data_IF_598658105518
#
_entry.id   IF_598658105518
#
_cell.length_a   1.000
_cell.length_b   1.000
_cell.length_c   1.000
_cell.angle_alpha   90.00
_cell.angle_beta   90.00
_cell.angle_gamma   90.00
#
_symmetry.space_group_name_H-M   'P 1'
#
loop_
_entity.id
_entity.type
_entity.pdbx_description
1 polymer ?
#
# COMPACT_ATOMS: atom_id res chain seq x y z
N UNK A 1 4.58 -13.47 -15.84
CA UNK A 1 4.01 -12.85 -14.44
C UNK A 1 4.07 -13.75 -13.96
N UNK A 2 4.03 -13.58 -12.97
CA UNK A 2 3.98 -14.70 -11.55
C UNK A 2 2.82 -14.89 -10.86
N UNK A 3 2.49 -16.32 -10.59
CA UNK A 3 1.47 -16.70 -10.09
C UNK A 3 1.30 -16.55 -8.66
N UNK A 4 0.35 -16.29 -7.98
CA UNK A 4 0.16 -16.02 -6.68
C UNK A 4 -0.92 -16.68 -6.01
N UNK A 5 0.00 -17.32 -4.93
CA UNK A 5 -0.99 -18.37 -4.18
C UNK A 5 -2.15 -17.73 -3.11
N UNK A 6 -2.89 -18.03 -2.28
CA UNK A 6 -3.78 -17.17 -1.48
C UNK A 6 -3.02 -16.82 -0.34
N UNK A 7 -1.74 -17.52 0.02
CA UNK A 7 -1.27 -17.31 1.14
C UNK A 7 -0.10 -16.10 0.79
N UNK A 8 0.05 -15.97 -0.25
CA UNK A 8 0.99 -14.97 -0.57
C UNK A 8 -0.05 -13.49 -0.68
N UNK A 9 -1.27 -14.12 -1.00
CA UNK A 9 -2.60 -13.09 -1.03
C UNK A 9 -2.77 -12.48 -0.24
N UNK A 10 -2.95 -13.58 0.73
CA UNK A 10 -3.68 -12.79 2.11
C UNK A 10 -2.52 -11.64 2.73
N UNK A 11 -1.10 -12.78 2.90
CA UNK A 11 0.11 -11.76 2.97
C UNK A 11 0.08 -10.36 2.33
N UNK A 12 -0.20 -10.01 1.39
CA UNK A 12 -0.29 -8.46 0.22
C UNK A 12 -1.60 -8.08 0.75
N UNK A 13 -2.88 -8.56 1.14
CA UNK A 13 -3.55 -7.87 2.20
C UNK A 13 -3.40 -7.44 3.01
N UNK A 14 -2.75 -7.91 4.15
CA UNK A 14 -2.57 -7.77 5.24
C UNK A 14 -1.60 -6.67 5.16
N UNK A 15 -0.17 -6.32 4.78
CA UNK A 15 0.73 -5.58 4.15
C UNK A 15 0.71 -4.49 3.47
N UNK A 16 -0.40 -4.45 2.67
CA UNK A 16 -1.19 -3.19 2.18
C UNK A 16 -2.23 -2.36 3.71
N UNK A 17 -2.81 -3.33 4.50
CA UNK A 17 -3.69 -2.37 5.21
C UNK A 17 -2.36 -1.98 6.64
N UNK A 18 -1.56 -2.37 6.77
CA UNK A 18 -0.66 -1.90 7.31
C UNK A 18 0.12 -0.95 6.63
N UNK A 19 0.26 -0.83 5.80
CA UNK A 19 0.64 0.54 4.58
C UNK A 19 -0.10 1.79 4.94
N UNK A 20 -1.40 1.50 4.55
CA UNK A 20 -2.70 2.13 4.94
C UNK A 20 -2.54 2.83 6.00
N UNK A 21 -2.06 2.15 7.04
CA UNK A 21 -2.88 2.77 8.61
C UNK A 21 -1.21 3.71 8.95
N UNK A 22 0.37 3.14 8.29
CA UNK A 22 1.50 4.29 8.11
C UNK A 22 0.87 5.37 7.96
N UNK A 23 0.28 5.25 6.59
CA UNK A 23 0.08 6.57 5.83
C UNK A 23 -0.85 7.59 6.47
N UNK A 24 -1.89 7.25 6.86
CA UNK A 24 -2.92 8.07 8.07
C UNK A 24 -2.49 7.95 9.38
N UNK A 25 -1.15 7.74 10.02
CA UNK A 25 -0.59 8.03 11.18
C UNK A 25 -0.01 9.29 10.97
N UNK A 26 -0.02 9.82 12.30
CA UNK A 26 0.65 11.53 12.03
C UNK A 26 2.26 10.89 12.86
N UNK A 27 2.90 12.00 12.47
CA UNK A 27 4.62 12.12 12.29
C UNK A 27 4.51 12.34 14.26
N UNK A 28 5.08 11.06 14.69
CA UNK A 28 5.87 11.08 16.10
C UNK A 28 6.83 12.47 16.55
N UNK A 29 6.82 12.14 17.85
CA UNK A 29 7.70 13.03 18.14
C UNK A 29 9.38 13.16 18.24
N UNK A 30 9.07 11.38 18.31
CA UNK A 30 10.82 10.74 18.03
C UNK A 30 11.35 11.07 16.96
N UNK A 31 9.96 11.26 15.72
CA UNK A 31 10.68 11.02 14.47
C UNK A 31 11.08 12.37 13.59
N UNK A 32 12.21 12.42 12.90
CA UNK A 32 12.83 13.87 12.21
C UNK A 32 11.79 13.96 11.15
N UNK A 33 11.36 15.09 10.56
CA UNK A 33 10.70 15.15 9.15
C UNK A 33 11.10 14.74 8.13
N UNK A 34 12.58 14.30 8.26
CA UNK A 34 12.88 13.29 6.67
C UNK A 34 12.76 11.71 7.24
N UNK A 35 12.95 11.45 8.15
CA UNK A 35 12.29 10.15 8.27
C UNK A 35 11.19 9.51 7.95
N UNK A 36 9.97 10.92 9.10
CA UNK A 36 8.44 10.57 8.46
C UNK A 36 8.36 11.17 6.78
N UNK A 37 8.43 11.73 6.81
CA UNK A 37 8.76 11.96 4.66
C UNK A 37 9.13 10.58 3.93
N UNK A 38 10.03 10.15 4.50
CA UNK A 38 10.73 8.51 4.20
C UNK A 38 9.84 7.16 4.34
N UNK A 39 9.78 7.12 5.36
CA UNK A 39 8.42 6.20 5.82
C UNK A 39 7.26 6.30 5.12
N UNK A 40 6.56 7.46 4.89
CA UNK A 40 5.34 7.22 3.81
C UNK A 40 5.34 7.33 2.61
N UNK A 41 6.84 7.62 1.92
CA UNK A 41 7.33 7.62 0.52
C UNK A 41 7.28 5.98 0.24
N UNK A 42 8.07 5.78 1.26
CA UNK A 42 8.16 4.08 0.80
C UNK A 42 7.07 3.13 1.07
N UNK A 43 5.70 3.66 2.06
CA UNK A 43 4.09 3.02 1.79
C UNK A 43 4.02 3.07 0.19
N UNK A 44 3.56 4.35 0.61
CA UNK A 44 2.96 4.75 -1.08
C UNK A 44 3.59 4.29 -2.27
N UNK A 45 4.86 4.28 -2.08
CA UNK A 45 5.75 3.13 -3.46
C UNK A 45 5.28 2.28 -3.27
N UNK A 46 5.34 1.20 -2.05
CA UNK A 46 4.34 0.20 -2.16
C UNK A 46 3.12 -0.38 -2.11
N UNK A 47 2.27 0.50 -2.23
CA UNK A 47 0.87 0.23 -2.46
C UNK A 47 0.88 0.99 -4.11
N UNK A 48 1.85 1.43 -4.84
CA UNK A 48 1.83 1.53 -6.26
C UNK A 48 2.37 0.50 -7.10
N UNK A 49 3.21 -0.31 -6.22
CA UNK A 49 3.31 -1.29 -7.06
C UNK A 49 2.20 -2.33 -6.65
N UNK A 50 2.06 -2.87 -5.62
CA UNK A 50 1.31 -4.00 -5.41
C UNK A 50 -0.02 -3.47 -5.75
N UNK A 51 -0.85 -2.71 -6.14
CA UNK A 51 -2.32 -2.59 -6.58
C UNK A 51 -2.09 -3.12 -8.12
N UNK A 52 -1.00 -3.08 -8.75
CA UNK A 52 -0.82 -3.87 -10.05
C UNK A 52 -1.37 -5.51 -9.89
N UNK A 53 -1.11 -5.96 -9.03
CA UNK A 53 -0.88 -7.49 -8.73
C UNK A 53 -1.99 -8.34 -9.06
N UNK A 54 -2.03 -9.32 -9.89
CA UNK A 54 -3.07 -10.15 -10.15
C UNK A 54 -2.93 -11.45 -9.42
N UNK A 55 -4.52 -12.27 -10.01
CA UNK A 55 -4.69 -13.86 -9.14
C UNK A 55 -3.97 -14.46 -10.29
N UNK A 56 -3.87 -15.69 -9.63
CA UNK A 56 -3.16 -16.92 -10.44
C UNK A 56 -3.33 -16.85 -12.25
N UNK A 57 -4.74 -16.20 -12.42
CA UNK A 57 -4.96 -16.17 -13.71
C UNK A 57 -4.14 -15.28 -14.50
N UNK A 58 -3.40 -14.33 -13.45
CA UNK A 58 -2.55 -13.38 -14.26
C UNK A 58 -3.36 -12.11 -14.93
N UNK A 59 -4.75 -12.18 -15.13
CA UNK A 59 -5.39 -11.10 -15.43
C UNK A 59 -6.08 -10.31 -14.58
N UNK A 60 -7.03 -10.92 -13.68
CA UNK A 60 -7.94 -10.37 -12.62
C UNK A 60 -6.91 -9.92 -11.72
N UNK A 61 -7.48 -9.07 -10.70
CA UNK A 61 -6.70 -7.75 -10.32
C UNK A 61 -7.13 -8.97 -8.77
N UNK A 62 -6.11 -8.70 -7.42
CA UNK A 62 -6.66 -9.28 -6.23
C UNK A 62 -7.13 -8.58 -5.87
N UNK A 63 -7.95 -7.23 -5.85
CA UNK A 63 -8.03 -6.19 -5.29
C UNK A 63 -9.80 -6.11 -5.73
N UNK A 64 -10.67 -5.78 -4.88
CA UNK A 64 -11.91 -5.42 -5.56
C UNK A 64 -12.15 -3.69 -5.48
N UNK A 65 -12.80 -2.89 -5.96
CA UNK A 65 -13.05 -1.91 -6.58
C UNK A 65 -13.22 -1.02 -5.09
N UNK A 66 -13.74 -1.59 -4.02
CA UNK A 66 -13.99 -1.02 -2.95
C UNK A 66 -12.12 -0.51 -1.88
N UNK A 67 -11.39 -1.99 -2.58
CA UNK A 67 -10.09 -2.13 -2.10
C UNK A 67 -8.93 -0.90 -3.22
N UNK A 68 -9.10 -0.86 -4.06
CA UNK A 68 -8.63 -0.46 -5.16
C UNK A 68 -8.57 1.57 -4.51
N UNK A 69 -10.56 2.31 -4.24
CA UNK A 69 -10.44 3.11 -3.80
C UNK A 69 -10.00 3.15 -2.43
N UNK A 70 -9.41 2.83 -1.72
CA UNK A 70 -8.95 2.32 -0.53
C UNK A 70 -8.05 2.72 -0.33
N UNK A 71 -6.91 2.27 -1.01
CA UNK A 71 -5.43 2.44 -1.71
C UNK A 71 -5.28 3.18 -2.17
N UNK A 72 -5.91 3.92 -3.18
CA UNK A 72 -5.61 5.40 -4.44
C UNK A 72 -6.18 6.10 -2.98
N UNK A 73 -6.88 6.28 -1.89
CA UNK A 73 -6.62 7.77 -1.15
C UNK A 73 -5.91 7.29 -0.53
N UNK A 74 -5.31 6.81 0.13
CA UNK A 74 -4.00 6.18 0.81
C UNK A 74 -3.02 6.60 0.16
N UNK A 75 -2.57 6.48 -1.13
CA UNK A 75 -1.51 7.06 -1.83
C UNK A 75 -1.79 8.52 -2.13
N UNK A 76 -2.96 8.81 -2.42
CA UNK A 76 -3.11 10.30 -2.63
C UNK A 76 -2.68 11.24 -1.22
N UNK A 77 -3.18 10.81 -0.26
CA UNK A 77 -2.71 11.33 1.15
C UNK A 77 -1.51 11.03 1.07
N UNK A 78 -1.04 10.05 1.01
CA UNK A 78 0.30 10.18 1.08
C UNK A 78 1.33 11.21 0.65
N UNK A 79 0.89 11.38 -1.23
CA UNK A 79 1.89 11.94 -1.46
C UNK A 79 1.17 14.12 -1.43
N UNK A 80 1.05 14.16 -0.57
CA UNK A 80 0.58 15.17 0.11
C UNK A 80 1.96 15.23 1.68
N UNK A 81 2.43 14.81 2.18
CA UNK A 81 2.97 14.59 3.19
C UNK A 81 4.46 14.53 2.64
N UNK A 82 5.10 14.40 1.79
CA UNK A 82 6.69 14.65 1.12
C UNK A 82 6.72 15.07 -0.19
#
# INVERSE_FOLDING_TARGET
>A
MEEKTADEIAAIFSAAGDSVTVIGTAKTEDETDADFKDKIKRNVEHLEIIKAYTKTDGTTSIWTTEDFTAIDAAITAGKKLY
#
